data_IF_120354704308
#
_entry.id   IF_120354704308
#
_cell.length_a   1.000
_cell.length_b   1.000
_cell.length_c   1.000
_cell.angle_alpha   90.00
_cell.angle_beta   90.00
_cell.angle_gamma   90.00
#
_symmetry.space_group_name_H-M   'P 1'
#
loop_
_entity.id
_entity.type
_entity.pdbx_description
1 polymer ?
#
# COMPACT_ATOMS: atom_id res chain seq x y z
N UNK A 1 -0.04 11.94 -10.95
CA UNK A 1 1.04 11.78 -10.20
C UNK A 1 0.28 12.00 -8.53
N UNK A 2 0.41 12.64 -7.85
CA UNK A 2 0.00 13.01 -6.34
C UNK A 2 -1.59 12.33 -6.09
N UNK A 3 -2.36 11.82 -6.89
CA UNK A 3 -3.87 11.08 -6.87
C UNK A 3 -3.74 9.67 -6.67
N UNK A 4 -2.79 8.93 -7.40
CA UNK A 4 -2.43 7.52 -7.90
C UNK A 4 -1.77 6.99 -6.31
N UNK A 5 -0.61 7.70 -6.81
CA UNK A 5 0.47 7.23 -5.21
C UNK A 5 -0.50 7.00 -4.07
N UNK A 6 -1.08 8.13 -3.85
CA UNK A 6 -2.13 8.26 -2.59
C UNK A 6 -3.23 7.09 -2.32
N UNK A 7 -3.87 6.80 -3.74
CA UNK A 7 -4.54 5.33 -3.67
C UNK A 7 -3.89 3.83 -3.29
N UNK A 8 -2.62 3.76 -3.54
CA UNK A 8 -1.85 2.97 -3.54
C UNK A 8 -1.33 2.85 -2.16
N UNK A 9 -1.14 3.94 -1.02
CA UNK A 9 -0.64 4.47 -0.25
C UNK A 9 -1.87 3.84 0.94
N UNK A 10 -2.88 4.09 0.59
CA UNK A 10 -4.50 3.66 1.52
C UNK A 10 -4.68 2.58 1.21
N UNK A 11 -4.62 1.77 0.28
CA UNK A 11 -4.58 0.23 0.05
C UNK A 11 -3.99 -0.80 0.98
N UNK A 12 -2.64 -0.04 1.23
CA UNK A 12 -1.49 -0.50 1.97
C UNK A 12 -1.82 -0.34 3.44
N UNK A 13 -2.08 0.34 4.16
CA UNK A 13 -2.87 0.67 5.25
C UNK A 13 -3.79 -0.73 5.71
N UNK A 14 -4.76 -1.22 4.94
CA UNK A 14 -5.58 -1.71 5.52
C UNK A 14 -4.62 -3.38 5.66
N UNK A 15 -3.21 -3.87 5.15
CA UNK A 15 -3.18 -5.04 5.19
C UNK A 15 -2.42 -4.82 6.44
N UNK A 16 -2.70 -4.36 7.81
CA UNK A 16 -1.79 -3.72 8.97
C UNK A 16 -2.92 -3.77 10.00
N UNK A 17 -3.85 -3.23 9.58
CA UNK A 17 -4.94 -2.71 10.50
C UNK A 17 -6.73 -3.80 10.74
N UNK A 18 -6.42 -5.06 9.99
CA UNK A 18 -7.63 -5.47 9.70
C UNK A 18 -6.70 -7.24 10.53
N UNK A 19 -7.13 -7.50 11.70
CA UNK A 19 -6.83 -8.47 12.87
C UNK A 19 -7.72 -9.37 12.22
N UNK A 20 -7.70 -10.44 11.78
CA UNK A 20 -8.14 -11.69 11.10
C UNK A 20 -8.88 -12.27 12.39
N UNK A 21 -9.78 -12.67 11.76
CA UNK A 21 -10.28 -14.02 12.43
C UNK A 21 -9.45 -15.54 12.03
N UNK A 22 -9.50 -15.93 13.22
CA UNK A 22 -8.72 -17.30 12.94
C UNK A 22 -8.74 -18.58 12.61
N UNK A 23 -7.26 -19.20 12.18
CA UNK A 23 -7.24 -20.60 11.95
C UNK A 23 -7.36 -20.93 10.52
N UNK A 24 -5.95 -21.87 10.04
CA UNK A 24 -6.05 -22.28 8.97
C UNK A 24 -6.57 -23.49 8.55
N UNK A 25 -7.17 -23.25 7.14
CA UNK A 25 -7.70 -24.21 6.63
C UNK A 25 -6.15 -24.73 5.73
N UNK A 26 -6.22 -26.83 6.19
CA UNK A 26 -5.37 -27.43 5.57
C UNK A 26 -5.43 -27.51 4.06
N UNK A 27 -4.57 -26.87 3.21
CA UNK A 27 -4.57 -27.41 2.02
C UNK A 27 -5.70 -26.07 1.34
N UNK A 28 -6.08 -24.92 1.58
CA UNK A 28 -6.92 -24.02 1.31
C UNK A 28 -5.25 -22.83 0.41
N UNK A 29 -5.81 -22.14 -0.47
CA UNK A 29 -5.02 -21.04 -0.62
C UNK A 29 -4.74 -19.97 0.33
N UNK A 30 -3.75 -19.88 0.67
CA UNK A 30 -2.85 -18.84 1.77
C UNK A 30 -3.66 -17.35 1.66
N UNK A 31 -4.39 -16.88 2.63
CA UNK A 31 -4.96 -15.70 2.65
C UNK A 31 -4.36 -15.24 3.69
N UNK A 32 -3.94 -13.18 3.36
CA UNK A 32 -3.50 -12.91 3.69
C UNK A 32 -2.08 -11.76 3.93
N UNK A 33 -1.37 -11.25 4.58
CA UNK A 33 0.18 -10.55 4.25
C UNK A 33 1.24 -11.36 4.05
N UNK A 34 0.81 -12.61 4.64
CA UNK A 34 2.21 -13.31 4.58
C UNK A 34 2.22 -13.77 2.79
N UNK A 35 0.95 -13.66 2.31
CA UNK A 35 1.07 -13.98 0.84
C UNK A 35 2.11 -13.00 -0.11
N UNK A 36 2.12 -11.96 0.32
CA UNK A 36 2.80 -10.93 -0.32
C UNK A 36 3.95 -10.88 -0.24
N UNK A 37 4.78 -11.57 1.12
CA UNK A 37 6.04 -12.08 0.62
C UNK A 37 6.54 -13.84 0.49
N UNK A 38 5.55 -15.05 -0.18
CA UNK A 38 5.93 -15.51 -0.81
C UNK A 38 6.67 -14.77 -2.12
N UNK A 39 7.61 -16.23 -2.57
CA UNK A 39 8.57 -15.82 -3.52
C UNK A 39 7.79 -15.38 -4.93
N UNK A 40 8.17 -14.89 -5.69
CA UNK A 40 7.34 -14.43 -6.69
C UNK A 40 8.26 -15.11 -7.67
N UNK A 41 7.28 -15.92 -9.11
CA UNK A 41 8.07 -16.35 -10.32
C UNK A 41 7.83 -15.44 -11.33
N UNK A 42 9.22 -15.81 -12.34
CA UNK A 42 8.79 -15.23 -13.85
C UNK A 42 7.41 -15.37 -14.60
N UNK A 43 7.21 -17.13 -14.19
CA UNK A 43 5.91 -16.86 -15.18
C UNK A 43 4.84 -16.49 -14.28
N UNK A 44 4.49 -16.10 -12.86
CA UNK A 44 3.55 -15.74 -12.11
C UNK A 44 3.80 -14.00 -12.96
N UNK A 45 4.54 -13.48 -12.74
CA UNK A 45 4.35 -12.11 -13.33
C UNK A 45 4.37 -11.69 -14.43
N UNK A 46 4.45 -12.60 -15.11
CA UNK A 46 4.44 -12.30 -17.01
C UNK A 46 2.98 -12.64 -17.38
N UNK A 47 2.28 -13.57 -16.38
CA UNK A 47 1.51 -13.97 -16.39
C UNK A 47 0.19 -12.48 -15.97
N UNK A 48 0.64 -12.16 -14.62
CA UNK A 48 0.12 -11.21 -13.90
C UNK A 48 0.29 -9.78 -15.25
N UNK A 49 1.09 -9.38 -15.47
CA UNK A 49 1.25 -8.11 -16.51
C UNK A 49 0.39 -8.58 -17.82
N UNK A 50 0.06 -9.30 -17.83
CA UNK A 50 -1.00 -9.31 -19.10
C UNK A 50 -2.42 -9.79 -18.80
N UNK A 51 -2.68 -10.20 -17.38
CA UNK A 51 -4.08 -9.80 -16.97
C UNK A 51 -4.74 -8.57 -16.35
N UNK A 52 -3.42 -8.06 -15.38
CA UNK A 52 -3.91 -6.74 -14.94
C UNK A 52 -4.39 -5.50 -15.64
N UNK A 53 -3.94 -5.16 -16.98
CA UNK A 53 -4.92 -3.98 -17.29
C UNK A 53 -6.34 -4.91 -17.64
N UNK A 54 -6.63 -5.75 -17.67
CA UNK A 54 -8.06 -6.14 -17.65
C UNK A 54 -8.69 -5.75 -16.49
N UNK A 55 -8.01 -6.20 -15.12
CA UNK A 55 -8.72 -5.97 -13.84
C UNK A 55 -8.95 -4.68 -14.16
N UNK A 56 -7.82 -3.74 -14.35
CA UNK A 56 -7.62 -1.89 -13.70
C UNK A 56 -9.31 -1.61 -14.51
N UNK A 57 -9.25 -2.24 -16.16
CA UNK A 57 -10.20 -1.31 -16.62
C UNK A 57 -11.54 -1.94 -16.33
N UNK A 58 -11.70 -3.58 -15.01
CA UNK A 58 -13.04 -3.29 -14.66
C UNK A 58 -13.18 -2.78 -13.66
N UNK A 59 -11.96 -2.66 -12.97
CA UNK A 59 -12.34 -1.25 -11.22
C UNK A 59 -12.77 -0.50 -11.67
N UNK A 60 -12.18 0.37 -12.84
CA UNK A 60 -12.44 1.39 -13.45
C UNK A 60 -13.92 1.84 -14.01
N UNK A 61 -14.38 0.63 -14.47
CA UNK A 61 -15.75 0.60 -15.12
C UNK A 61 -16.54 0.56 -13.68
N UNK A 62 -16.54 -0.67 -13.15
CA UNK A 62 -17.67 -0.51 -12.06
C UNK A 62 -17.47 0.35 -10.92
N UNK A 63 -16.49 0.79 -10.69
CA UNK A 63 -15.90 1.89 -9.75
C UNK A 63 -16.44 3.69 -10.32
N UNK A 64 -16.76 3.72 -11.69
CA UNK A 64 -17.69 4.68 -11.69
C UNK A 64 -19.06 4.53 -11.73
N UNK A 65 -19.62 3.23 -11.95
CA UNK A 65 -20.79 2.99 -11.53
C UNK A 65 -21.52 3.13 -10.44
N UNK A 66 -20.38 2.55 -9.50
CA UNK A 66 -20.76 3.46 -8.12
C UNK A 66 -20.18 4.47 -7.85
N UNK A 67 -21.04 5.53 -7.52
CA UNK A 67 -20.25 7.02 -7.73
C UNK A 67 -19.66 7.35 -6.19
N UNK A 68 -18.34 6.67 -6.13
CA UNK A 68 -17.09 6.55 -5.96
C UNK A 68 -16.31 7.89 -5.66
N UNK A 69 -17.11 8.91 -4.87
CA UNK A 69 -16.44 10.05 -4.50
C UNK A 69 -15.37 9.90 -4.19
N UNK A 70 -14.00 9.43 -4.51
CA UNK A 70 -12.98 9.21 -4.45
C UNK A 70 -12.24 10.42 -3.91
N UNK A 71 -12.37 11.28 -2.36
CA UNK A 71 -11.54 12.17 -2.55
C UNK A 71 -9.95 11.39 -2.32
N UNK A 72 -8.80 11.97 -2.37
CA UNK A 72 -7.32 11.51 -2.46
C UNK A 72 -7.34 11.37 -0.68
N UNK A 73 -7.07 10.21 -0.09
CA UNK A 73 -6.84 10.11 1.25
C UNK A 73 -8.14 8.98 1.64
N UNK A 74 -9.26 9.00 1.05
CA UNK A 74 -10.29 8.11 1.95
C UNK A 74 -10.15 6.89 1.79
N UNK A 75 -9.55 5.93 2.82
CA UNK A 75 -9.44 4.77 2.74
C UNK A 75 -11.56 4.24 2.62
N UNK A 76 -12.31 4.83 3.61
CA UNK A 76 -13.72 4.16 3.44
C UNK A 76 -13.83 3.78 2.08
N UNK A 77 -13.50 4.73 1.26
CA UNK A 77 -13.96 4.58 -0.16
C UNK A 77 -12.98 3.67 -1.18
N UNK A 78 -12.03 2.84 -0.72
CA UNK A 78 -11.52 2.04 -1.02
C UNK A 78 -11.98 0.60 -0.69
N UNK A 79 -12.77 0.72 0.51
CA UNK A 79 -13.05 -0.33 1.26
C UNK A 79 -14.56 -0.93 0.51
N UNK A 80 -15.32 0.15 0.56
CA UNK A 80 -16.18 -0.08 -0.56
C UNK A 80 -16.29 -0.25 -1.90
N UNK A 81 -15.10 0.01 -2.28
CA UNK A 81 -15.05 -1.05 -3.78
C UNK A 81 -14.48 -2.17 -3.55
N UNK A 82 -14.00 -2.80 -2.78
CA UNK A 82 -13.67 -4.06 -2.05
C UNK A 82 -14.72 -4.98 -1.67
N UNK A 83 -15.40 -4.20 -0.65
CA UNK A 83 -16.75 -4.78 -0.02
C UNK A 83 -17.41 -4.97 -1.53
N UNK A 84 -17.62 -4.50 -2.64
CA UNK A 84 -18.26 -4.86 -4.09
C UNK A 84 -17.82 -5.66 -4.76
N UNK A 85 -16.17 -5.89 -4.66
CA UNK A 85 -15.42 -6.76 -5.40
C UNK A 85 -15.86 -8.29 -4.68
N UNK A 86 -16.54 -8.10 -3.11
CA UNK A 86 -16.80 -9.31 -2.23
C UNK A 86 -18.38 -10.02 -3.28
N UNK A 87 -19.19 -9.18 -4.03
CA UNK A 87 -20.24 -9.64 -3.99
C UNK A 87 -19.93 -10.35 -5.77
N UNK A 88 -19.31 -9.69 -6.12
CA UNK A 88 -19.00 -9.88 -7.81
C UNK A 88 -17.41 -10.81 -8.20
N UNK A 89 -17.27 -11.60 -6.84
CA UNK A 89 -16.15 -12.10 -7.26
C UNK A 89 -15.89 -13.49 -8.10
N UNK A 90 -17.11 -13.84 -8.52
CA UNK A 90 -17.19 -14.39 -9.47
C UNK A 90 -17.67 -14.40 -10.56
N UNK A 91 -17.85 -13.09 -10.99
CA UNK A 91 -17.56 -12.69 -12.36
C UNK A 91 -16.21 -11.67 -12.27
N UNK A 92 -15.70 -11.63 -11.30
CA UNK A 92 -14.05 -11.08 -11.28
C UNK A 92 -13.89 -12.16 -12.10
N UNK A 93 -13.85 -13.09 -11.30
CA UNK A 93 -12.89 -14.18 -11.59
C UNK A 93 -12.76 -15.09 -12.81
N UNK A 94 -14.14 -15.06 -13.60
CA UNK A 94 -14.89 -15.58 -14.75
C UNK A 94 -13.74 -14.70 -15.60
N UNK A 95 -14.09 -12.96 -15.57
CA UNK A 95 -13.08 -12.33 -16.57
C UNK A 95 -11.97 -12.64 -16.58
N UNK A 96 -11.27 -12.45 -15.30
CA UNK A 96 -9.77 -12.86 -15.26
C UNK A 96 -9.55 -14.14 -15.77
N UNK A 97 -9.74 -15.56 -15.50
CA UNK A 97 -9.74 -16.73 -16.30
C UNK A 97 -9.62 -16.37 -17.97
N UNK A 98 -10.79 -15.55 -18.23
CA UNK A 98 -10.83 -15.32 -19.89
C UNK A 98 -9.51 -14.84 -20.34
N UNK A 99 -9.19 -13.54 -19.55
CA UNK A 99 -7.69 -12.79 -19.93
C UNK A 99 -6.25 -13.95 -19.25
N UNK A 100 -6.69 -15.07 -18.84
CA UNK A 100 -5.59 -16.32 -18.67
C UNK A 100 -5.25 -16.14 -17.30
N UNK A 101 -5.66 -15.63 -16.09
CA UNK A 101 -5.16 -16.19 -14.65
C UNK A 101 -6.39 -15.70 -13.87
N UNK A 102 -6.67 -17.20 -12.92
CA UNK A 102 -8.03 -16.96 -12.26
C UNK A 102 -7.92 -16.30 -11.07
N UNK A 103 -8.81 -15.64 -9.97
CA UNK A 103 -9.04 -14.92 -8.69
C UNK A 103 -7.38 -15.22 -7.83
N UNK A 104 -7.54 -16.43 -7.55
CA UNK A 104 -6.67 -16.95 -6.82
C UNK A 104 -5.19 -17.23 -7.07
N UNK A 105 -5.05 -16.89 -8.17
CA UNK A 105 -3.50 -16.48 -8.93
C UNK A 105 -2.97 -14.81 -8.84
N UNK A 106 -4.27 -14.45 -9.42
CA UNK A 106 -3.96 -13.09 -9.22
C UNK A 106 -3.82 -11.96 -8.55
N UNK A 107 -4.43 -12.42 -7.22
CA UNK A 107 -4.06 -12.02 -6.36
C UNK A 107 -3.49 -12.20 -5.05
N UNK A 108 -2.42 -13.69 -4.98
CA UNK A 108 -0.73 -13.49 -5.04
C UNK A 108 -0.18 -12.59 -5.54
N UNK A 109 -0.14 -13.11 -6.84
CA UNK A 109 0.96 -12.37 -8.09
C UNK A 109 0.72 -10.86 -7.81
N UNK A 110 -0.59 -10.03 -8.01
CA UNK A 110 -0.79 -9.09 -7.69
C UNK A 110 0.00 -8.57 -5.92
N UNK A 111 -0.52 -9.21 -5.09
CA UNK A 111 0.76 -8.59 -3.57
C UNK A 111 1.89 -8.86 -3.61
N UNK A 112 2.75 -10.03 -4.52
CA UNK A 112 4.06 -10.16 -4.52
C UNK A 112 4.46 -8.94 -5.30
N UNK A 113 4.13 -8.77 -6.44
CA UNK A 113 4.37 -7.71 -7.06
C UNK A 113 4.14 -6.18 -7.10
N UNK A 114 3.63 -5.42 -6.14
CA UNK A 114 3.19 -4.55 -5.81
C UNK A 114 3.74 -4.13 -4.32
N UNK A 115 4.20 -5.55 -3.55
CA UNK A 115 4.75 -5.18 -2.49
C UNK A 115 6.50 -4.84 -2.19
N UNK A 116 6.98 -5.80 -3.52
CA UNK A 116 8.30 -5.50 -4.50
C UNK A 116 8.34 -4.01 -4.61
N UNK A 117 7.47 -3.83 -6.20
CA UNK A 117 7.30 -2.43 -6.56
C UNK A 117 7.24 -1.54 -5.36
N UNK A 118 6.51 -1.85 -4.02
CA UNK A 118 6.83 -0.23 -3.67
C UNK A 118 7.86 -0.47 -2.09
N UNK A 119 8.73 -1.65 -2.32
CA UNK A 119 9.71 -1.67 -1.41
C UNK A 119 10.56 -1.13 -1.87
N UNK A 120 10.76 -1.47 -3.23
CA UNK A 120 11.68 -0.90 -4.07
C UNK A 120 11.97 0.66 -4.54
N UNK A 121 10.77 1.42 -4.29
CA UNK A 121 9.99 2.80 -4.74
C UNK A 121 11.03 3.42 -2.96
N UNK A 122 10.49 2.74 -1.64
CA UNK A 122 10.70 3.28 -0.74
C UNK A 122 12.51 3.13 -0.27
N UNK A 123 12.72 2.01 -1.08
CA UNK A 123 14.26 1.89 -0.84
C UNK A 123 15.19 2.95 -1.44
N UNK A 124 14.34 3.57 -3.42
CA UNK A 124 14.86 4.99 -3.79
C UNK A 124 14.48 6.00 -2.64
N UNK A 125 13.09 5.99 -2.35
CA UNK A 125 13.25 7.57 -1.11
C UNK A 125 13.73 7.38 0.22
N UNK A 126 14.11 6.20 0.50
CA UNK A 126 15.09 6.23 2.13
C UNK A 126 15.99 7.21 2.47
N UNK A 127 17.15 7.54 1.13
CA UNK A 127 17.75 8.87 1.30
C UNK A 127 17.20 9.81 1.78
N UNK A 128 16.75 10.69 0.90
CA UNK A 128 15.97 11.80 1.38
C UNK A 128 15.15 11.97 2.73
N UNK A 129 13.87 10.62 2.23
CA UNK A 129 13.15 10.15 3.65
C UNK A 129 14.27 10.05 5.40
N UNK A 130 15.27 9.53 5.09
CA UNK A 130 16.16 9.45 6.38
C UNK A 130 17.00 11.00 6.67
N UNK A 131 16.92 11.80 5.69
CA UNK A 131 17.32 13.17 6.13
C UNK A 131 15.96 14.00 6.62
N UNK A 132 15.42 13.77 6.11
CA UNK A 132 13.98 14.41 6.63
C UNK A 132 13.42 13.71 7.69
N UNK A 133 13.81 12.89 7.97
CA UNK A 133 13.94 12.31 9.58
C UNK A 133 14.45 12.51 10.57
N UNK A 134 15.92 12.88 10.37
CA UNK A 134 17.02 13.43 11.21
C UNK A 134 16.64 15.30 11.56
N UNK A 135 16.04 16.05 10.03
CA UNK A 135 15.55 17.33 10.40
C UNK A 135 14.12 17.15 11.48
N UNK A 136 13.38 16.38 11.13
CA UNK A 136 12.40 16.15 12.15
C UNK A 136 12.68 15.75 13.71
N UNK A 137 13.68 15.30 13.74
CA UNK A 137 14.09 14.57 15.62
C UNK A 137 14.00 16.15 16.02
N UNK A 138 15.04 16.18 15.50
CA UNK A 138 15.69 18.14 16.07
C UNK A 138 15.06 19.05 16.39
N UNK A 139 13.52 18.90 15.16
CA UNK A 139 12.86 20.20 15.34
C UNK A 139 11.92 19.92 16.43
N UNK A 140 11.25 17.92 16.46
CA UNK A 140 10.69 17.37 17.87
C UNK A 140 11.31 18.01 19.29
N UNK A 141 12.62 17.79 19.12
CA UNK A 141 13.53 17.84 20.16
C UNK A 141 13.29 19.42 20.98
N UNK A 142 13.06 20.43 19.57
CA UNK A 142 13.14 21.85 19.84
C UNK A 142 11.45 22.11 20.87
N UNK A 143 10.60 21.38 20.10
CA UNK A 143 9.08 21.60 20.33
C UNK A 143 8.87 21.38 21.71
N UNK A 144 9.73 19.85 21.80
CA UNK A 144 9.85 19.11 23.43
C UNK A 144 10.29 20.05 24.66
N UNK A 145 11.30 20.96 24.16
CA UNK A 145 11.74 22.20 25.24
C UNK A 145 10.67 23.13 24.91
N UNK A 146 10.24 23.90 24.03
CA UNK A 146 9.31 24.75 24.07
C UNK A 146 8.08 24.55 25.28
N UNK A 147 7.48 23.25 25.44
CA UNK A 147 6.63 22.83 26.26
C UNK A 147 7.21 22.85 27.80
N UNK A 148 8.57 22.78 27.97
CA UNK A 148 8.85 23.08 29.40
C UNK A 148 9.12 24.78 29.38
N UNK A 149 9.00 25.55 28.64
CA UNK A 149 9.37 26.58 28.90
C UNK A 149 8.25 27.62 29.54
N UNK A 150 8.11 28.21 30.85
CA UNK A 150 6.88 28.77 31.35
C UNK A 150 6.26 30.00 31.13
N UNK A 151 7.33 30.23 29.85
CA UNK A 151 6.76 31.82 29.09
C UNK A 151 5.40 31.52 27.81
N UNK A 152 5.90 29.84 27.40
CA UNK A 152 4.94 29.92 26.35
C UNK A 152 3.47 29.59 27.30
N UNK A 153 2.75 30.25 26.64
CA UNK A 153 1.11 30.34 27.19
C UNK A 153 0.71 28.73 27.01
N UNK A 154 -1.07 28.14 27.82
CA UNK A 154 -1.31 26.96 27.46
C UNK A 154 -1.70 26.75 26.61
N UNK A 155 -2.29 27.79 25.96
CA UNK A 155 -3.00 27.54 24.37
C UNK A 155 -1.92 27.38 23.75
N UNK A 156 -0.98 27.45 23.57
CA UNK A 156 0.07 27.63 22.47
C UNK A 156 0.67 26.16 22.51
N UNK A 157 0.60 25.86 23.79
CA UNK A 157 0.87 24.51 24.48
C UNK A 157 0.39 23.26 23.99
N UNK A 158 -0.96 23.74 24.17
CA UNK A 158 -2.25 22.25 23.15
C UNK A 158 -1.33 22.52 21.67
N UNK A 159 -1.48 23.63 20.89
CA UNK A 159 -1.04 23.63 20.01
C UNK A 159 0.58 22.57 19.27
N UNK A 160 1.40 23.13 20.49
CA UNK A 160 2.31 22.40 19.82
C UNK A 160 2.54 21.03 20.81
N UNK A 161 1.99 20.68 21.34
CA UNK A 161 1.56 18.57 21.59
C UNK A 161 0.70 18.03 20.53
N UNK A 162 -0.25 19.04 19.67
CA UNK A 162 -0.89 18.12 18.71
C UNK A 162 -0.04 18.24 17.90
N UNK A 163 1.15 19.01 17.23
CA UNK A 163 1.99 19.13 16.26
C UNK A 163 2.73 18.19 16.45
N UNK A 164 3.60 17.65 18.07
CA UNK A 164 4.40 17.14 18.20
C UNK A 164 3.81 15.25 18.12
N UNK A 165 2.62 15.56 18.19
CA UNK A 165 2.05 14.07 17.96
C UNK A 165 1.40 13.54 16.76
N UNK A 166 1.12 14.59 15.61
CA UNK A 166 1.21 14.45 14.37
C UNK A 166 2.89 13.93 14.06
N UNK A 167 4.02 14.68 14.12
CA UNK A 167 5.11 13.94 13.50
C UNK A 167 5.69 13.19 13.95
N UNK A 168 5.20 12.47 15.63
CA UNK A 168 5.87 11.25 15.96
C UNK A 168 4.66 10.54 15.66
N UNK A 169 3.70 10.72 15.38
CA UNK A 169 2.71 9.52 14.70
C UNK A 169 3.36 9.15 13.05
N UNK A 170 3.57 10.18 11.94
CA UNK A 170 4.22 10.32 10.90
C UNK A 170 5.56 9.28 11.04
N UNK A 171 6.26 9.83 11.69
CA UNK A 171 7.79 8.98 12.00
C UNK A 171 7.76 7.32 12.43
N UNK A 172 6.58 7.03 13.34
CA UNK A 172 6.23 5.60 13.56
C UNK A 172 5.61 5.19 12.38
N UNK A 173 4.51 5.75 11.58
CA UNK A 173 4.12 5.10 10.45
C UNK A 173 4.92 4.77 9.49
N UNK A 174 6.22 5.35 9.07
CA UNK A 174 7.25 5.70 7.90
C UNK A 174 8.28 4.38 8.79
N UNK A 175 8.30 3.82 9.76
CA UNK A 175 9.23 2.72 10.69
C UNK A 175 8.39 1.67 10.53
N UNK A 176 7.01 1.75 10.10
CA UNK A 176 6.57 0.53 10.31
C UNK A 176 5.99 -0.07 8.76
N UNK A 177 6.36 0.84 7.85
CA UNK A 177 6.51 0.40 6.65
C UNK A 177 7.91 0.15 6.30
N UNK A 178 9.27 0.30 6.98
CA UNK A 178 10.37 0.02 6.56
C UNK A 178 10.59 -1.04 7.03
N UNK A 179 9.48 -1.29 8.33
CA UNK A 179 10.07 -2.63 8.87
C UNK A 179 8.79 -3.63 8.28
N UNK A 180 7.72 -3.94 7.38
CA UNK A 180 6.74 -4.37 6.51
C UNK A 180 7.92 -5.05 5.54
N UNK A 181 8.01 -3.59 4.56
CA UNK A 181 8.48 -3.84 3.30
C UNK A 181 10.11 -4.79 3.40
N UNK A 182 10.87 -4.70 4.47
CA UNK A 182 12.38 -4.95 4.60
C UNK A 182 12.12 -6.39 4.85
N UNK A 183 10.77 -7.32 4.67
CA UNK A 183 10.24 -9.13 4.84
C UNK A 183 10.40 -9.06 3.43
N UNK A 184 10.03 -7.95 2.32
CA UNK A 184 10.07 -8.49 0.67
C UNK A 184 11.45 -9.46 0.42
N UNK A 185 11.15 -10.60 -0.19
CA UNK A 185 12.07 -11.42 -1.04
C UNK A 185 13.51 -10.26 -1.66
N UNK A 186 14.38 -10.62 -1.51
CA UNK A 186 15.24 -10.04 -2.81
C UNK A 186 14.96 -10.08 -4.15
N UNK A 187 15.03 -11.26 -4.24
CA UNK A 187 14.77 -11.87 -5.53
C UNK A 187 13.41 -11.77 -6.17
N UNK A 188 12.19 -11.24 -5.28
CA UNK A 188 11.12 -10.46 -5.94
C UNK A 188 11.37 -8.72 -6.58
N UNK A 189 12.06 -8.45 -5.65
CA UNK A 189 12.50 -6.91 -5.56
C UNK A 189 13.27 -6.94 -6.94
N UNK A 190 14.41 -7.67 -7.46
CA UNK A 190 14.91 -7.65 -8.45
C UNK A 190 13.85 -8.17 -9.93
N UNK A 191 13.44 -9.40 -9.47
CA UNK A 191 12.18 -9.52 -10.61
C UNK A 191 11.07 -8.20 -10.94
N UNK A 192 10.46 -7.88 -10.54
CA UNK A 192 9.79 -6.69 -10.26
C UNK A 192 10.58 -5.65 -11.20
N UNK A 193 11.90 -5.31 -10.73
CA UNK A 193 12.99 -4.50 -10.95
C UNK A 193 13.29 -4.44 -12.68
N UNK A 194 12.99 -5.59 -12.97
CA UNK A 194 13.09 -6.03 -14.65
C UNK A 194 11.99 -5.58 -15.28
N UNK A 195 11.00 -5.89 -14.89
CA UNK A 195 9.59 -5.57 -15.02
C UNK A 195 9.13 -3.94 -14.68
N UNK A 196 10.01 -2.85 -13.90
CA UNK A 196 9.57 -1.92 -13.67
C UNK A 196 8.70 -0.77 -14.63
N UNK A 197 9.53 -1.03 -16.10
CA UNK A 197 9.18 -0.14 -16.89
C UNK A 197 7.18 -0.48 -17.21
N UNK A 198 7.21 -1.82 -17.61
CA UNK A 198 6.09 -2.14 -17.94
C UNK A 198 4.62 -2.23 -16.79
N UNK A 199 5.38 -2.35 -15.44
CA UNK A 199 4.56 -1.96 -14.23
C UNK A 199 4.00 -0.56 -14.22
N UNK A 200 5.07 0.47 -14.63
CA UNK A 200 5.16 1.67 -14.50
C UNK A 200 3.67 1.93 -15.72
N UNK A 201 3.69 1.31 -17.19
CA UNK A 201 3.44 2.08 -18.27
C UNK A 201 1.35 1.60 -17.76
N UNK A 202 1.03 0.30 -16.88
CA UNK A 202 0.10 -0.12 -16.48
C UNK A 202 -0.56 0.86 -15.50
N UNK A 203 0.85 1.12 -14.40
CA UNK A 203 -0.07 1.97 -12.96
C UNK A 203 0.15 3.53 -13.23
N UNK A 204 0.58 3.67 -14.21
CA UNK A 204 0.42 5.50 -14.67
C UNK A 204 -0.01 5.60 -15.85
N UNK A 205 -0.71 5.01 -16.44
CA UNK A 205 -1.61 5.03 -17.64
C UNK A 205 -2.58 6.07 -16.79
N UNK A 206 -2.57 7.27 -18.15
CA UNK A 206 -3.94 8.33 -17.82
C UNK A 206 -5.43 8.04 -18.11
#
# INVERSE_FOLDING_TARGET
>A
MKRILLVFFVIFLFFIFCGAPQGPAVGGPQTGVDVAYGILTENEIQRFLRVFPTFVEIVEREGKEINLETQPGDIVSAFRGMSILNKEIVQLDSKLRAAGMGWNEFWPAYGKTMFAYTAILLDSLKVEAKKEMVKNEAEIKKMEALLNDPKIPESQKSAIKASLEAMKSATQTFNQFDTIYARVPQSNKELVKKYLKEINEIVNRD
#
